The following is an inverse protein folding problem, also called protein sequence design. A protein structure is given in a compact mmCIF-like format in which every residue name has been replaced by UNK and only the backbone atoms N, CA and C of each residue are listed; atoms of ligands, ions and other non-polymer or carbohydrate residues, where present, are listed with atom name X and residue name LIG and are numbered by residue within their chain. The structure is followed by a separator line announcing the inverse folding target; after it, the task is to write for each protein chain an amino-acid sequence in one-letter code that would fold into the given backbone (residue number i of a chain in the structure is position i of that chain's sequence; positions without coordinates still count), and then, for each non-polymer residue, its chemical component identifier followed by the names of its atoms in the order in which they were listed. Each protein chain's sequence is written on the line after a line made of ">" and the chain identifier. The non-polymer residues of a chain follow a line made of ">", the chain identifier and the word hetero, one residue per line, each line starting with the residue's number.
data_IF_961595252434
#
_entry.id   IF_961595252434
#
_cell.length_a   1.000
_cell.length_b   1.000
_cell.length_c   1.000
_cell.angle_alpha   90.00
_cell.angle_beta   90.00
_cell.angle_gamma   90.00
#
_symmetry.space_group_name_H-M   'P 1'
#
loop_
_entity.id
_entity.type
_entity.pdbx_description
1 polymer ?
#
# COMPACT_ATOMS: atom_id res chain seq x y z
N UNK A 1 -0.36 -10.30 33.25
CA UNK A 1 -0.75 -9.93 32.10
C UNK A 1 0.86 -8.34 31.99
N UNK A 2 1.85 -9.26 30.78
CA UNK A 2 3.00 -8.51 30.71
C UNK A 2 3.11 -7.38 29.52
N UNK A 3 3.00 -6.67 30.26
CA UNK A 3 3.73 -4.63 29.57
C UNK A 3 4.39 -5.34 28.60
N UNK A 4 4.13 -5.00 27.29
CA UNK A 4 5.41 -5.27 26.26
C UNK A 4 5.86 -3.68 26.35
N UNK A 5 6.64 -3.11 26.73
CA UNK A 5 7.53 -1.84 27.04
C UNK A 5 8.19 -2.23 25.76
N UNK A 6 8.26 -1.74 24.82
CA UNK A 6 9.34 -1.43 23.66
C UNK A 6 10.26 -0.77 24.30
N UNK A 7 11.18 -1.41 24.93
CA UNK A 7 12.79 -0.77 25.07
C UNK A 7 13.43 -0.65 24.23
N UNK A 8 13.75 0.24 23.45
CA UNK A 8 15.18 0.21 22.38
C UNK A 8 14.72 0.94 21.08
N UNK A 9 13.97 1.72 21.76
CA UNK A 9 13.47 2.86 20.89
C UNK A 9 14.60 4.08 20.83
N UNK A 10 15.60 4.45 20.79
CA UNK A 10 16.36 5.33 20.45
C UNK A 10 16.40 7.08 20.70
N UNK A 11 17.11 8.03 21.16
CA UNK A 11 16.47 9.06 21.09
C UNK A 11 16.88 9.86 20.22
N UNK A 12 16.64 9.23 18.92
CA UNK A 12 16.18 9.78 17.28
C UNK A 12 14.92 8.86 16.89
N UNK A 13 14.43 8.51 17.55
CA UNK A 13 12.55 7.93 17.07
C UNK A 13 11.79 9.35 17.77
N UNK A 14 11.69 9.79 16.26
CA UNK A 14 10.57 11.25 16.49
C UNK A 14 9.17 10.41 17.19
N UNK A 15 8.95 9.94 16.40
CA UNK A 15 6.84 9.33 16.82
C UNK A 15 6.35 10.39 16.11
N UNK A 16 5.06 10.40 15.97
CA UNK A 16 4.27 11.06 16.13
C UNK A 16 2.97 10.73 16.91
N UNK A 17 1.69 11.93 16.96
CA UNK A 17 0.77 11.78 17.79
C UNK A 17 0.00 10.47 17.15
N UNK A 18 -0.06 10.58 16.23
CA UNK A 18 -0.59 9.79 14.76
C UNK A 18 -0.16 8.34 15.11
N UNK A 19 -0.74 7.21 15.44
CA UNK A 19 -0.80 5.74 15.17
C UNK A 19 -0.70 5.17 13.52
N UNK A 20 0.54 5.61 13.14
CA UNK A 20 0.55 4.83 11.44
C UNK A 20 1.01 3.33 12.03
N UNK A 21 0.59 2.94 10.74
CA UNK A 21 1.18 1.24 10.77
C UNK A 21 2.62 1.40 9.83
N UNK A 22 2.56 2.76 8.95
CA UNK A 22 4.30 2.27 7.88
C UNK A 22 4.12 3.53 8.62
N UNK A 23 6.11 3.91 9.08
CA UNK A 23 6.76 4.93 9.53
C UNK A 23 8.14 4.37 8.70
N UNK A 24 9.24 5.46 8.46
CA UNK A 24 10.15 6.17 8.41
C UNK A 24 11.08 5.21 9.46
N UNK A 25 12.45 4.73 9.49
CA UNK A 25 12.93 4.42 10.36
C UNK A 25 12.97 5.18 11.67
N UNK A 26 12.41 6.35 12.05
CA UNK A 26 12.30 7.48 12.75
C UNK A 26 11.24 7.86 13.34
N UNK A 27 10.30 6.80 13.51
CA UNK A 27 8.73 6.91 13.72
C UNK A 27 7.86 8.28 12.27
N UNK A 28 8.50 8.89 11.61
CA UNK A 28 7.46 9.33 10.95
C UNK A 28 7.10 9.12 10.00
N UNK A 29 5.44 9.46 9.52
CA UNK A 29 4.76 8.93 8.23
C UNK A 29 5.73 8.84 7.07
N UNK A 30 5.71 7.81 6.26
CA UNK A 30 6.43 7.53 4.93
C UNK A 30 5.71 8.76 4.08
N UNK A 31 6.74 9.20 3.30
CA UNK A 31 6.12 10.42 2.22
C UNK A 31 5.25 9.67 1.28
N UNK A 32 4.12 10.10 0.87
CA UNK A 32 3.01 9.31 -0.15
C UNK A 32 4.42 9.11 -0.93
N UNK A 33 4.77 9.78 -2.05
CA UNK A 33 5.79 9.23 -3.22
C UNK A 33 6.68 7.92 -3.00
N UNK A 34 6.95 7.88 -1.85
CA UNK A 34 8.01 6.90 -1.58
C UNK A 34 7.51 5.46 -2.13
N UNK A 35 6.32 5.03 -1.81
CA UNK A 35 5.49 3.78 -2.03
C UNK A 35 5.80 3.83 -3.82
N UNK A 36 5.52 4.26 -4.16
CA UNK A 36 5.35 4.97 -5.75
C UNK A 36 6.57 4.82 -6.65
N UNK A 37 7.69 5.67 -5.91
CA UNK A 37 9.12 5.41 -6.24
C UNK A 37 10.10 4.00 -5.73
N UNK A 38 10.02 3.68 -4.77
CA UNK A 38 10.61 2.13 -4.36
C UNK A 38 9.60 0.99 -5.06
N UNK A 39 8.33 1.40 -5.52
CA UNK A 39 8.17 -0.33 -6.47
C UNK A 39 8.04 -0.07 -7.94
N UNK A 40 8.51 1.45 -8.54
CA UNK A 40 9.07 1.20 -9.84
C UNK A 40 10.89 1.12 -9.68
N UNK A 41 11.97 1.27 -9.04
CA UNK A 41 12.94 0.79 -8.28
C UNK A 41 13.06 -0.79 -8.21
N UNK A 42 11.96 -1.46 -7.50
CA UNK A 42 12.27 -2.99 -7.24
C UNK A 42 11.67 -3.76 -8.60
N UNK A 43 10.54 -3.13 -9.46
CA UNK A 43 10.18 -4.12 -10.47
C UNK A 43 11.04 -3.73 -11.52
N UNK A 44 11.70 -2.71 -11.17
CA UNK A 44 12.68 -2.48 -12.49
C UNK A 44 14.23 -3.33 -12.33
N UNK A 45 14.52 -3.35 -11.28
CA UNK A 45 15.76 -4.19 -10.78
C UNK A 45 15.24 -5.46 -10.96
N UNK A 46 13.91 -6.37 -10.58
CA UNK A 46 13.47 -7.70 -11.07
C UNK A 46 13.34 -7.75 -12.64
N UNK A 47 12.87 -6.84 -13.29
CA UNK A 47 12.68 -6.72 -14.91
C UNK A 47 13.90 -6.94 -15.97
N UNK A 48 15.28 -6.55 -15.05
CA UNK A 48 16.67 -6.31 -15.72
C UNK A 48 16.41 -5.08 -16.92
N UNK A 49 15.60 -4.06 -16.44
CA UNK A 49 16.09 -2.95 -16.93
C UNK A 49 14.34 -2.56 -17.67
N UNK A 50 13.21 -3.02 -17.88
CA UNK A 50 12.20 -3.21 -18.51
C UNK A 50 11.46 -2.42 -18.08
N UNK A 51 10.61 -1.26 -18.87
CA UNK A 51 9.84 -0.49 -18.22
C UNK A 51 8.32 -0.71 -17.25
N UNK A 52 8.11 0.16 -16.27
CA UNK A 52 7.52 -0.59 -15.31
C UNK A 52 5.78 0.21 -15.43
N UNK A 53 5.26 -0.66 -14.93
CA UNK A 53 3.63 -0.08 -14.78
C UNK A 53 3.74 0.50 -13.44
N UNK A 54 3.12 1.89 -13.30
CA UNK A 54 2.97 2.71 -11.90
C UNK A 54 2.07 1.62 -10.77
N UNK A 55 2.72 2.07 -10.07
CA UNK A 55 1.79 1.14 -8.25
C UNK A 55 0.27 1.35 -9.05
N UNK A 56 -0.51 2.24 -9.68
CA UNK A 56 -1.78 1.83 -9.27
C UNK A 56 -2.11 1.00 -10.25
N UNK A 57 -1.46 0.38 -11.08
CA UNK A 57 -1.39 -0.86 -11.75
C UNK A 57 -1.75 -1.95 -11.44
N UNK A 58 -1.39 -2.28 -9.87
CA UNK A 58 -1.52 -3.16 -8.87
C UNK A 58 -3.06 -3.03 -8.66
N UNK A 59 -3.45 -1.64 -8.34
CA UNK A 59 -5.04 -1.77 -8.10
C UNK A 59 -5.97 -2.57 -9.62
N UNK A 60 -5.59 -1.96 -10.35
CA UNK A 60 -6.33 -2.50 -11.47
C UNK A 60 -6.28 -4.14 -11.80
N UNK A 61 -4.77 -4.94 -11.78
CA UNK A 61 -4.68 -6.16 -11.46
C UNK A 61 -5.32 -6.53 -10.85
N UNK A 62 -5.88 -6.39 -9.50
CA UNK A 62 -6.30 -6.67 -8.03
C UNK A 62 -8.03 -6.73 -8.89
N UNK A 63 -8.51 -5.96 -9.36
CA UNK A 63 -9.74 -5.64 -9.89
C UNK A 63 -10.29 -6.81 -11.08
N UNK A 64 -9.05 -6.82 -11.85
CA UNK A 64 -9.17 -8.20 -13.25
C UNK A 64 -9.28 -9.12 -12.71
N UNK A 65 -8.21 -9.82 -11.46
CA UNK A 65 -7.70 -10.75 -10.83
C UNK A 65 -9.27 -11.13 -10.57
N UNK A 66 -10.36 -10.33 -9.48
CA UNK A 66 -11.08 -10.77 -8.78
C UNK A 66 -12.45 -10.79 -9.86
N UNK A 67 -12.17 -10.28 -10.89
CA UNK A 67 -13.52 -10.12 -11.96
C UNK A 67 -13.27 -11.26 -12.64
N UNK A 68 -12.28 -11.73 -12.86
CA UNK A 68 -11.59 -13.17 -13.44
C UNK A 68 -12.38 -14.28 -12.80
N UNK A 69 -11.63 -14.14 -11.11
CA UNK A 69 -12.74 -15.02 -10.24
C UNK A 69 -14.05 -15.46 -9.79
N UNK A 70 -14.67 -14.72 -10.84
CA UNK A 70 -16.31 -14.35 -10.98
C UNK A 70 -16.91 -13.43 -9.70
N UNK A 71 -16.05 -13.00 -8.76
CA UNK A 71 -16.69 -12.01 -7.64
C UNK A 71 -17.47 -11.20 -8.16
N UNK A 72 -18.74 -10.71 -7.56
CA UNK A 72 -19.67 -10.20 -7.97
C UNK A 72 -19.50 -8.84 -8.05
N UNK A 73 -19.43 -8.23 -9.45
CA UNK A 73 -18.81 -6.66 -9.42
C UNK A 73 -19.14 -5.73 -8.63
N UNK A 74 -20.50 -5.58 -7.75
CA UNK A 74 -20.59 -4.97 -6.04
C UNK A 74 -19.63 -5.25 -5.53
N UNK A 75 -19.26 -6.42 -5.34
CA UNK A 75 -18.71 -6.36 -4.33
C UNK A 75 -16.87 -6.47 -4.69
N UNK A 76 -16.61 -6.33 -6.06
CA UNK A 76 -15.17 -5.56 -6.32
C UNK A 76 -15.50 -4.16 -6.50
N UNK A 77 -16.67 -3.87 -6.62
CA UNK A 77 -16.73 -2.22 -7.09
C UNK A 77 -16.89 -1.33 -5.49
N UNK A 78 -17.23 -2.53 -4.33
CA UNK A 78 -17.20 -2.46 -2.56
C UNK A 78 -15.35 -2.21 -2.39
N UNK A 79 -14.81 -3.24 -2.60
CA UNK A 79 -13.42 -3.43 -2.57
C UNK A 79 -12.59 -2.14 -2.47
N UNK A 80 -12.82 -1.72 -4.51
CA UNK A 80 -12.12 -0.49 -4.63
C UNK A 80 -12.75 0.90 -3.81
N UNK A 81 -13.49 1.25 -3.25
CA UNK A 81 -14.25 2.16 -2.81
C UNK A 81 -14.75 2.59 -3.87
N UNK A 82 -15.40 2.27 -5.08
CA UNK A 82 -16.16 3.29 -6.02
C UNK A 82 -17.86 3.18 -5.51
N UNK A 83 -17.82 5.08 -5.37
CA UNK A 83 -19.05 5.58 -4.81
C UNK A 83 -20.72 4.99 -5.19
N UNK A 84 -20.53 4.22 -6.40
CA UNK A 84 -21.41 3.59 -7.27
C UNK A 84 -21.22 2.30 -8.18
N UNK A 85 -21.52 1.52 -7.50
CA UNK A 85 -21.30 0.18 -8.36
C UNK A 85 -22.17 -0.08 -9.55
N UNK A 86 -23.32 0.70 -10.23
CA UNK A 86 -24.03 0.54 -10.97
C UNK A 86 -24.92 1.93 -11.06
N UNK A 87 -24.74 1.76 -12.25
CA UNK A 87 -26.09 2.71 -12.88
C UNK A 87 -26.02 1.98 -13.51
N UNK A 88 -26.94 0.69 -13.53
CA UNK A 88 -27.64 -0.14 -14.71
C UNK A 88 -28.38 0.89 -15.46
#
# INVERSE_FOLDING_TARGET
>A
MHNLRWRDVDESWKGTEGEYVFTTGWGEPVHPDTVSFLMAVLIKGHNDGEDVEPLHGLRHVHATTLLLAAVPVHVVAARLGHADPGSR
#
